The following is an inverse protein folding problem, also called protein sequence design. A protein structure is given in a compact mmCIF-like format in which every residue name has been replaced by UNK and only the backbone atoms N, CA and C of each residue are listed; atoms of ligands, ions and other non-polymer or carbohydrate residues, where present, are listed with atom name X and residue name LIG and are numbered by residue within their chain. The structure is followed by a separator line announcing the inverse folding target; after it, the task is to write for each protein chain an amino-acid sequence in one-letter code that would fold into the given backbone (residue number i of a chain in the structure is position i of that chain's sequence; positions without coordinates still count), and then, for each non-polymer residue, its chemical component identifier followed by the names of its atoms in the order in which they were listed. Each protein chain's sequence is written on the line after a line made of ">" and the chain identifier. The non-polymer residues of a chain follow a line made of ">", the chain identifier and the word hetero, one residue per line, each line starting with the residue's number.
data_IF_341987341438
#
_entry.id   IF_341987341438
#
_cell.length_a   1.000
_cell.length_b   1.000
_cell.length_c   1.000
_cell.angle_alpha   90.00
_cell.angle_beta   90.00
_cell.angle_gamma   90.00
#
_symmetry.space_group_name_H-M   'P 1'
#
loop_
_entity.id
_entity.type
_entity.pdbx_description
1 polymer ?
#
# COMPACT_ATOMS: atom_id res chain seq x y z
N UNK A 1 22.83 40.93 -16.23
CA UNK A 1 22.33 40.90 -14.90
C UNK A 1 20.79 40.04 -15.16
N UNK A 2 20.07 41.10 -16.02
CA UNK A 2 18.48 41.13 -15.94
C UNK A 2 18.07 39.54 -16.94
N UNK A 3 18.77 39.57 -17.77
CA UNK A 3 18.17 38.36 -18.93
C UNK A 3 18.73 36.52 -17.66
N UNK A 4 19.45 37.11 -16.90
CA UNK A 4 19.68 35.54 -16.04
C UNK A 4 18.39 35.34 -14.93
N UNK A 5 18.24 36.51 -14.60
CA UNK A 5 16.83 36.84 -13.76
C UNK A 5 15.68 36.49 -14.48
N UNK A 6 15.00 37.24 -15.50
CA UNK A 6 14.24 36.11 -16.29
C UNK A 6 14.24 35.24 -16.84
N UNK A 7 15.58 34.47 -16.79
CA UNK A 7 15.37 32.83 -17.37
C UNK A 7 15.03 32.15 -15.83
N UNK A 8 15.08 32.81 -14.50
CA UNK A 8 15.08 32.43 -13.59
C UNK A 8 13.68 32.39 -13.63
N UNK A 9 12.94 33.72 -13.99
CA UNK A 9 11.09 33.58 -14.01
C UNK A 9 10.00 32.71 -14.93
N UNK A 10 10.93 31.72 -15.57
CA UNK A 10 10.17 31.19 -17.05
C UNK A 10 10.91 29.46 -17.16
N UNK A 11 11.74 29.21 -15.99
CA UNK A 11 11.97 27.28 -15.98
C UNK A 11 10.43 27.02 -15.86
N UNK A 12 10.05 25.89 -16.82
CA UNK A 12 9.33 25.03 -16.62
C UNK A 12 9.61 24.21 -15.93
N UNK A 13 8.63 23.67 -14.95
CA UNK A 13 9.49 22.40 -13.91
C UNK A 13 9.55 21.10 -14.55
N UNK A 14 10.78 20.70 -14.51
CA UNK A 14 11.41 19.02 -14.71
C UNK A 14 9.89 18.44 -14.99
N UNK A 15 9.92 17.91 -16.40
CA UNK A 15 8.88 16.68 -16.71
C UNK A 15 9.34 15.42 -16.74
N UNK A 16 8.01 14.90 -15.88
CA UNK A 16 8.23 13.38 -15.46
C UNK A 16 6.67 12.63 -16.15
N UNK A 17 6.80 11.36 -16.54
CA UNK A 17 5.86 10.40 -16.72
C UNK A 17 5.34 9.65 -15.36
N UNK A 18 4.66 9.40 -14.58
CA UNK A 18 4.32 8.34 -14.17
C UNK A 18 3.33 7.62 -14.38
N UNK A 19 3.54 5.82 -14.30
CA UNK A 19 2.84 5.15 -14.89
C UNK A 19 2.23 4.22 -13.56
N UNK A 20 1.01 4.64 -13.02
CA UNK A 20 0.19 3.78 -12.12
C UNK A 20 -0.80 3.03 -12.43
N UNK A 21 -1.36 1.81 -11.31
CA UNK A 21 -1.88 0.94 -11.42
C UNK A 21 -1.96 -0.29 -10.84
N UNK A 22 -2.84 -1.16 -10.86
CA UNK A 22 -2.66 -2.83 -10.25
C UNK A 22 -1.53 -3.63 -10.43
N UNK A 23 -1.49 -4.30 -10.05
CA UNK A 23 -0.21 -5.40 -10.38
C UNK A 23 -1.53 -6.03 -11.43
N UNK A 24 -0.17 -7.04 -12.73
CA UNK A 24 -0.87 -7.69 -13.95
C UNK A 24 -1.60 -6.71 -14.64
N UNK A 25 -1.96 -5.49 -15.09
CA UNK A 25 -2.35 -4.27 -15.86
C UNK A 25 -1.64 -4.24 -17.12
N UNK A 26 0.22 -4.09 -17.11
CA UNK A 26 0.61 -3.90 -17.99
C UNK A 26 1.53 -2.79 -18.01
N UNK A 27 1.61 -2.06 -16.66
CA UNK A 27 2.40 -0.99 -16.90
C UNK A 27 4.53 -1.16 -16.79
N UNK A 28 4.79 -2.10 -16.85
CA UNK A 28 6.10 -2.19 -17.29
C UNK A 28 5.91 -2.56 -19.06
N UNK A 29 4.83 -3.30 -19.61
CA UNK A 29 5.28 -3.23 -21.24
C UNK A 29 4.79 -1.75 -21.74
N UNK A 30 3.50 -0.91 -21.09
CA UNK A 30 3.84 0.47 -21.24
C UNK A 30 4.65 1.39 -21.29
N UNK A 31 5.18 1.08 -20.01
CA UNK A 31 6.76 1.94 -19.48
C UNK A 31 7.92 1.88 -20.19
N UNK A 32 8.07 0.75 -20.89
CA UNK A 32 8.85 0.73 -21.83
C UNK A 32 8.43 0.80 -23.35
N UNK A 33 7.28 0.56 -23.85
CA UNK A 33 6.88 1.58 -24.96
C UNK A 33 7.04 3.06 -25.10
N UNK A 34 6.96 3.56 -24.02
CA UNK A 34 6.85 5.06 -23.69
C UNK A 34 8.59 5.11 -23.48
N UNK A 35 9.28 4.78 -22.96
CA UNK A 35 10.69 4.91 -23.03
C UNK A 35 11.20 4.77 -23.64
N UNK A 36 10.94 3.61 -25.11
CA UNK A 36 11.67 3.65 -25.96
C UNK A 36 11.12 5.14 -27.04
N UNK A 37 10.14 5.70 -26.81
CA UNK A 37 9.78 6.57 -28.32
C UNK A 37 10.35 7.34 -27.84
N UNK A 38 10.42 8.51 -26.51
CA UNK A 38 10.50 9.60 -25.65
C UNK A 38 12.05 9.43 -25.46
N UNK A 39 13.32 8.44 -25.53
CA UNK A 39 14.19 8.14 -25.18
C UNK A 39 14.44 8.26 -23.58
N UNK A 40 13.39 8.14 -22.60
CA UNK A 40 13.33 7.90 -21.57
C UNK A 40 14.09 6.77 -20.79
N UNK A 41 14.08 6.85 -19.45
CA UNK A 41 14.44 5.81 -18.46
C UNK A 41 13.66 5.66 -17.63
N UNK A 42 13.48 4.24 -17.22
CA UNK A 42 12.73 3.55 -16.18
C UNK A 42 13.27 4.06 -14.77
N UNK A 43 12.42 4.52 -13.79
CA UNK A 43 12.61 4.37 -12.18
C UNK A 43 11.69 3.08 -11.76
N UNK A 44 12.08 2.50 -11.27
CA UNK A 44 11.33 1.62 -10.20
C UNK A 44 10.46 2.10 -8.92
N UNK A 45 9.29 1.99 -8.73
CA UNK A 45 8.50 2.32 -7.92
C UNK A 45 7.71 0.98 -7.06
N UNK A 46 8.20 -0.09 -6.64
CA UNK A 46 7.64 -1.11 -6.43
C UNK A 46 8.71 -1.89 -5.50
N UNK A 47 8.11 -1.83 -4.03
CA UNK A 47 9.00 -1.96 -2.66
C UNK A 47 9.54 -3.50 -2.98
N UNK A 48 9.02 -4.68 -3.67
CA UNK A 48 9.75 -5.87 -3.66
C UNK A 48 10.78 -5.93 -4.83
N UNK A 49 10.45 -5.41 -6.04
CA UNK A 49 11.73 -5.25 -6.96
C UNK A 49 12.83 -4.81 -7.22
N UNK A 50 13.03 -3.83 -5.53
CA UNK A 50 14.22 -3.47 -5.35
C UNK A 50 15.23 -4.65 -4.80
N UNK A 51 14.71 -5.42 -4.09
CA UNK A 51 15.39 -6.42 -3.58
C UNK A 51 16.00 -7.45 -4.45
N UNK A 52 17.48 -7.71 -4.45
CA UNK A 52 18.75 -8.66 -5.62
C UNK A 52 17.69 -9.93 -5.73
N UNK A 53 17.55 -10.49 -6.86
CA UNK A 53 17.61 -11.66 -7.10
C UNK A 53 16.10 -11.81 -7.42
N UNK A 54 14.93 -13.05 -6.71
CA UNK A 54 14.09 -13.04 -6.89
C UNK A 54 12.75 -12.65 -8.28
N UNK A 55 13.52 -12.87 -9.43
CA UNK A 55 12.73 -12.20 -10.29
C UNK A 55 11.44 -12.79 -10.74
N UNK A 56 11.11 -13.98 -10.13
CA UNK A 56 10.15 -14.55 -10.74
C UNK A 56 8.58 -13.69 -9.85
N UNK A 57 9.08 -14.35 -8.43
CA UNK A 57 7.70 -13.93 -7.23
C UNK A 57 7.38 -12.39 -6.55
N UNK A 58 8.63 -11.17 -6.94
CA UNK A 58 8.43 -9.97 -7.46
C UNK A 58 8.19 -9.48 -8.51
N UNK A 59 8.21 -9.94 -9.57
CA UNK A 59 7.52 -10.06 -10.74
C UNK A 59 8.35 -8.81 -11.80
N UNK A 60 9.72 -8.96 -10.87
CA UNK A 60 10.40 -7.92 -12.35
C UNK A 60 10.05 -7.95 -14.06
N UNK A 61 10.45 -6.95 -14.15
CA UNK A 61 10.39 -7.39 -15.99
C UNK A 61 11.59 -7.82 -16.47
N UNK A 62 11.64 -8.66 -17.02
CA UNK A 62 12.18 -9.64 -17.69
C UNK A 62 13.26 -8.82 -19.13
N UNK A 63 14.30 -9.13 -18.81
CA UNK A 63 15.77 -8.01 -18.84
C UNK A 63 15.73 -8.18 -20.85
N UNK A 64 15.67 -9.26 -20.83
CA UNK A 64 15.45 -9.43 -22.93
C UNK A 64 14.07 -8.48 -23.27
N UNK A 65 12.97 -8.69 -22.49
CA UNK A 65 11.74 -7.41 -22.75
C UNK A 65 12.01 -5.96 -22.67
N UNK A 66 12.80 -5.81 -21.75
CA UNK A 66 13.52 -4.10 -21.58
C UNK A 66 13.97 -2.98 -22.88
N UNK A 67 14.17 -3.84 -24.13
CA UNK A 67 14.67 -3.19 -25.09
C UNK A 67 16.00 -2.66 -24.61
N UNK A 68 16.94 -2.86 -23.74
CA UNK A 68 17.61 -1.91 -23.42
C UNK A 68 17.60 -0.54 -22.50
N UNK A 69 16.42 -0.42 -22.37
CA UNK A 69 16.19 0.36 -21.31
C UNK A 69 16.82 0.23 -19.73
N UNK A 70 17.70 1.53 -19.37
CA UNK A 70 18.03 1.53 -18.05
C UNK A 70 16.55 1.24 -17.40
N UNK A 71 17.09 0.36 -16.41
CA UNK A 71 15.70 0.44 -15.16
C UNK A 71 16.00 0.73 -13.86
N UNK A 72 16.40 1.90 -13.26
CA UNK A 72 16.88 2.50 -11.96
C UNK A 72 16.22 1.93 -10.92
N UNK A 73 16.51 1.70 -9.64
CA UNK A 73 15.96 1.12 -8.29
C UNK A 73 15.52 0.31 -8.76
N UNK A 74 16.19 -1.17 -9.12
CA UNK A 74 15.89 -2.38 -9.46
C UNK A 74 16.85 -3.30 -8.75
N UNK A 75 16.37 -4.37 -8.06
CA UNK A 75 17.45 -5.68 -7.59
C UNK A 75 18.94 -4.57 -7.45
N UNK A 76 18.83 -3.67 -6.43
CA UNK A 76 19.88 -3.07 -5.94
C UNK A 76 20.11 -3.46 -4.29
N UNK A 77 18.92 -3.78 -3.88
CA UNK A 77 19.21 -3.94 -2.21
C UNK A 77 19.18 -5.12 -1.75
N UNK A 78 20.07 -5.61 -0.85
CA UNK A 78 20.44 -6.85 0.10
C UNK A 78 19.10 -7.48 0.95
N UNK A 79 18.49 -8.67 1.07
CA UNK A 79 17.44 -9.41 1.37
C UNK A 79 17.43 -8.50 3.03
N UNK A 80 18.62 -8.35 3.86
CA UNK A 80 18.89 -7.84 5.28
C UNK A 80 18.59 -6.58 5.41
N UNK A 81 18.68 -5.59 4.03
CA UNK A 81 18.68 -4.26 4.26
C UNK A 81 17.17 -4.03 4.39
N UNK A 82 16.48 -3.24 5.25
CA UNK A 82 15.48 -2.46 5.20
C UNK A 82 15.29 -1.46 3.75
N UNK A 83 14.20 -1.43 3.51
CA UNK A 83 14.14 -0.34 2.04
C UNK A 83 12.26 0.11 2.57
N UNK A 84 13.00 1.43 2.97
CA UNK A 84 11.63 2.70 3.48
C UNK A 84 11.56 3.69 2.61
N UNK A 85 10.32 4.47 2.52
CA UNK A 85 9.65 5.44 2.07
C UNK A 85 11.13 6.79 1.81
N UNK A 86 11.87 7.04 2.99
CA UNK A 86 13.10 8.19 2.98
C UNK A 86 13.96 7.71 1.55
N UNK A 87 14.39 6.33 1.89
CA UNK A 87 15.74 6.02 1.06
C UNK A 87 15.09 5.77 -0.37
N UNK A 88 13.71 5.62 -0.78
CA UNK A 88 13.52 5.31 -2.17
C UNK A 88 13.41 7.11 -2.36
N UNK A 89 13.00 7.66 -1.63
CA UNK A 89 12.67 9.39 -2.19
C UNK A 89 14.25 10.04 -2.53
N UNK A 90 15.24 9.79 -1.32
CA UNK A 90 16.45 10.01 -1.31
C UNK A 90 16.75 9.17 -2.98
N UNK A 91 16.52 8.24 -3.29
CA UNK A 91 17.23 7.57 -4.49
C UNK A 91 16.18 7.93 -5.95
N UNK A 92 15.29 7.84 -5.56
CA UNK A 92 14.36 8.11 -6.81
C UNK A 92 14.72 9.65 -7.24
N UNK A 93 14.61 10.55 -6.37
CA UNK A 93 15.27 12.36 -6.61
C UNK A 93 16.48 12.47 -7.22
N UNK A 94 17.64 11.71 -7.19
CA UNK A 94 18.64 11.61 -7.38
C UNK A 94 18.76 10.99 -9.09
N UNK A 95 18.16 9.72 -9.08
CA UNK A 95 17.81 9.19 -10.52
C UNK A 95 17.33 9.86 -11.41
N UNK A 96 16.11 10.81 -11.34
CA UNK A 96 15.69 11.73 -11.70
C UNK A 96 16.09 12.80 -11.90
N UNK A 97 17.26 13.71 -11.21
CA UNK A 97 18.53 14.62 -11.78
C UNK A 97 18.93 13.88 -12.46
N UNK A 98 19.72 12.91 -11.89
CA UNK A 98 21.02 12.12 -13.50
C UNK A 98 20.45 12.01 -14.65
N UNK A 99 18.77 11.33 -14.86
CA UNK A 99 18.07 11.12 -15.61
C UNK A 99 18.16 12.98 -16.50
N UNK A 100 17.32 13.59 -15.86
CA UNK A 100 17.36 14.93 -16.58
C UNK A 100 18.67 15.66 -17.12
N UNK A 101 20.06 15.87 -16.53
CA UNK A 101 20.77 16.07 -16.42
C UNK A 101 21.92 15.55 -18.41
N UNK A 102 21.08 14.56 -17.93
CA UNK A 102 21.53 13.50 -19.73
C UNK A 102 20.89 13.76 -21.05
N UNK A 103 19.25 14.69 -20.87
CA UNK A 103 18.87 15.67 -21.44
C UNK A 103 16.98 14.16 -21.92
N UNK A 104 17.23 13.32 -20.82
CA UNK A 104 16.16 11.94 -21.26
C UNK A 104 14.91 12.55 -20.13
N UNK A 105 14.10 11.44 -20.43
CA UNK A 105 12.58 11.73 -19.65
C UNK A 105 12.47 10.81 -18.68
N UNK A 106 12.29 11.09 -17.36
CA UNK A 106 12.69 10.19 -16.30
C UNK A 106 10.78 9.44 -16.03
N UNK A 107 10.61 8.19 -16.19
CA UNK A 107 9.20 7.33 -16.27
C UNK A 107 9.53 6.57 -14.66
N UNK A 108 8.51 7.35 -14.11
CA UNK A 108 8.09 6.15 -12.70
C UNK A 108 7.36 5.24 -13.03
N UNK A 109 7.28 3.85 -12.57
CA UNK A 109 6.65 2.92 -12.57
C UNK A 109 6.64 2.18 -11.60
N UNK A 110 5.51 1.30 -10.80
CA UNK A 110 4.95 0.29 -10.24
C UNK A 110 4.07 0.26 -9.36
N UNK A 111 4.11 -0.89 -7.96
CA UNK A 111 2.83 -1.18 -7.80
C UNK A 111 2.58 -0.73 -6.17
N UNK A 112 3.88 0.10 -6.01
CA UNK A 112 3.40 0.65 -4.39
C UNK A 112 3.58 1.86 -4.60
N UNK A 113 1.63 2.39 -4.67
CA UNK A 113 1.73 4.29 -5.16
C UNK A 113 2.02 4.70 -3.76
N UNK A 114 1.90 4.24 -2.55
CA UNK A 114 2.38 4.99 -1.11
C UNK A 114 3.88 5.67 -1.79
N UNK A 115 4.55 5.10 -2.44
CA UNK A 115 6.03 5.90 -2.82
C UNK A 115 6.00 7.24 -3.61
N UNK A 116 4.75 7.42 -4.74
CA UNK A 116 4.45 8.06 -5.70
C UNK A 116 4.10 9.77 -4.44
N UNK A 117 4.08 9.37 -3.33
CA UNK A 117 3.74 10.77 -2.35
C UNK A 117 4.66 11.31 -2.09
N UNK A 118 6.14 10.90 -2.57
CA UNK A 118 7.57 12.27 -2.80
C UNK A 118 7.10 12.81 -3.69
N UNK A 119 6.74 12.71 -5.07
CA UNK A 119 6.04 13.55 -6.05
C UNK A 119 5.68 15.02 -5.51
N UNK A 120 5.08 15.24 -4.60
CA UNK A 120 4.11 16.10 -3.74
C UNK A 120 4.83 17.11 -2.58
N UNK A 121 4.46 17.93 -2.65
CA UNK A 121 5.10 19.03 -1.48
C UNK A 121 3.86 18.84 -0.38
N UNK A 122 3.90 17.60 -0.10
CA UNK A 122 3.09 16.52 1.25
C UNK A 122 4.15 16.91 2.41
N UNK A 123 5.81 17.00 2.21
CA UNK A 123 6.64 16.43 3.26
C UNK A 123 6.27 17.31 5.00
N UNK A 124 6.65 16.54 6.04
CA UNK A 124 6.46 17.65 7.21
C UNK A 124 8.04 18.15 7.09
N UNK A 125 8.28 19.06 7.20
CA UNK A 125 9.58 19.47 7.75
C UNK A 125 9.47 19.05 8.92
N UNK A 126 10.76 17.97 9.17
CA UNK A 126 10.89 17.59 10.25
C UNK A 126 12.44 18.87 11.19
N UNK A 127 11.62 19.48 12.06
CA UNK A 127 12.91 20.36 12.80
C UNK A 127 12.78 19.51 13.56
N UNK A 128 14.31 18.92 13.66
CA UNK A 128 15.21 18.37 14.50
C UNK A 128 15.24 19.07 16.07
N UNK A 129 13.51 18.44 16.49
CA UNK A 129 13.82 18.90 17.92
C UNK A 129 14.19 17.32 18.59
N UNK A 130 15.44 17.68 19.46
CA UNK A 130 15.15 16.61 20.17
C UNK A 130 14.18 15.90 20.87
N UNK A 131 14.08 14.31 20.53
CA UNK A 131 13.28 13.83 21.63
C UNK A 131 13.60 13.23 22.97
N UNK A 132 12.87 14.03 24.16
CA UNK A 132 13.14 14.15 25.20
C UNK A 132 13.13 12.52 25.56
N UNK A 133 14.19 11.80 26.67
CA UNK A 133 14.16 10.44 27.33
C UNK A 133 12.50 10.15 27.57
N UNK A 134 11.68 11.09 28.70
CA UNK A 134 10.61 10.45 28.43
C UNK A 134 9.84 10.47 27.40
N UNK A 135 9.72 11.27 26.84
CA UNK A 135 8.94 11.26 25.38
C UNK A 135 9.52 10.34 24.33
N UNK A 136 10.76 9.59 24.57
CA UNK A 136 11.10 8.13 23.47
C UNK A 136 10.72 6.96 24.54
N UNK A 137 10.82 6.72 26.11
CA UNK A 137 10.02 5.71 26.84
C UNK A 137 8.40 6.08 26.10
N UNK A 138 7.55 6.59 26.03
CA UNK A 138 6.54 7.28 26.03
C UNK A 138 6.42 6.23 23.94
N UNK A 139 7.31 6.73 23.28
CA UNK A 139 6.85 5.95 21.96
C UNK A 139 7.43 4.12 22.32
N UNK A 140 8.52 4.27 22.75
CA UNK A 140 8.97 2.94 23.16
C UNK A 140 7.81 2.04 24.20
N UNK A 141 6.99 2.34 24.42
CA UNK A 141 5.78 1.62 25.41
C UNK A 141 5.39 0.73 24.52
N UNK A 142 5.22 -0.43 24.88
CA UNK A 142 4.54 -2.07 23.98
C UNK A 142 3.29 -1.98 24.08
N UNK A 143 2.36 -1.26 25.18
CA UNK A 143 0.61 -0.71 25.24
C UNK A 143 0.13 -0.35 24.08
N UNK A 144 -0.60 -0.81 23.37
CA UNK A 144 -1.10 0.00 22.81
C UNK A 144 -2.10 1.13 22.93
N UNK A 145 -3.30 0.87 23.97
CA UNK A 145 -3.81 1.51 24.69
C UNK A 145 -3.45 2.62 25.16
N UNK A 146 -1.97 3.12 25.87
CA UNK A 146 -1.68 4.07 26.26
C UNK A 146 -0.76 4.81 25.96
N UNK A 147 -0.53 4.30 24.30
CA UNK A 147 0.08 4.86 23.13
C UNK A 147 -1.29 5.80 22.50
N UNK A 148 -2.34 5.37 22.37
CA UNK A 148 -3.24 5.61 21.69
C UNK A 148 -3.87 6.69 22.54
N UNK A 149 -4.41 6.36 23.74
CA UNK A 149 -4.76 7.27 24.73
C UNK A 149 -3.91 8.71 24.54
N UNK A 150 -2.48 8.46 24.61
CA UNK A 150 -1.49 9.80 24.53
C UNK A 150 -1.84 10.88 23.38
N UNK A 151 -1.63 10.06 21.91
CA UNK A 151 -2.21 10.63 21.16
C UNK A 151 -3.84 11.22 21.43
N UNK A 152 -4.48 10.57 21.50
CA UNK A 152 -5.88 11.27 22.06
C UNK A 152 -5.72 12.07 22.59
N UNK A 153 -4.89 12.33 23.81
CA UNK A 153 -4.75 13.57 24.58
C UNK A 153 -4.41 15.22 23.52
N UNK A 154 -3.44 15.06 23.12
CA UNK A 154 -2.65 15.49 22.27
C UNK A 154 -2.91 16.27 21.31
N UNK A 155 -3.70 15.11 20.33
CA UNK A 155 -4.75 15.89 19.23
C UNK A 155 -5.30 14.55 18.91
N UNK A 156 -6.60 15.29 19.84
CA UNK A 156 -7.84 14.22 19.34
C UNK A 156 -8.63 13.75 17.75
N UNK A 157 -8.41 15.34 16.75
CA UNK A 157 -8.89 15.19 15.50
C UNK A 157 -7.87 14.32 14.69
N UNK A 158 -6.62 13.97 14.82
CA UNK A 158 -5.49 12.60 14.10
C UNK A 158 -5.92 11.70 14.95
N UNK A 159 -6.62 11.24 16.45
CA UNK A 159 -6.64 10.15 16.60
C UNK A 159 -7.52 9.42 16.51
N UNK A 160 -8.83 10.49 15.88
CA UNK A 160 -9.98 10.04 15.54
C UNK A 160 -10.05 9.10 14.41
N UNK A 161 -9.03 9.58 13.41
CA UNK A 161 -8.74 8.87 12.45
C UNK A 161 -7.80 7.03 12.56
N UNK A 162 -7.72 7.29 13.32
CA UNK A 162 -7.18 5.59 13.41
C UNK A 162 -7.32 4.79 14.62
N UNK A 163 -7.36 2.85 14.08
CA UNK A 163 -7.94 2.30 15.16
C UNK A 163 -7.04 2.56 16.53
N UNK A 164 -6.88 2.12 17.44
CA UNK A 164 -5.94 2.18 18.89
C UNK A 164 -5.13 1.22 18.41
N UNK A 165 -5.03 0.07 17.94
CA UNK A 165 -4.49 -1.12 17.62
C UNK A 165 -3.64 -1.16 16.25
N UNK A 166 -3.98 0.05 15.37
CA UNK A 166 -2.84 0.22 14.75
C UNK A 166 -1.88 1.31 14.75
N UNK A 167 -1.23 0.79 15.85
CA UNK A 167 0.65 1.11 16.68
C UNK A 167 1.87 1.83 15.73
N UNK A 168 1.42 1.21 14.71
CA UNK A 168 2.67 1.71 13.84
C UNK A 168 2.22 3.33 12.79
N UNK A 169 0.68 3.15 12.74
CA UNK A 169 0.19 5.00 12.35
C UNK A 169 0.27 5.46 13.51
N UNK A 170 -0.61 5.10 15.23
CA UNK A 170 -0.35 6.10 15.82
C UNK A 170 0.92 6.62 16.17
N UNK A 171 1.92 6.06 16.61
CA UNK A 171 3.26 6.21 16.90
C UNK A 171 4.07 6.78 15.83
N UNK A 172 3.65 7.09 14.41
CA UNK A 172 4.27 8.13 14.17
C UNK A 172 3.70 9.24 14.01
N UNK A 173 2.11 8.88 14.61
CA UNK A 173 1.95 10.59 14.41
C UNK A 173 2.50 11.02 15.90
N UNK A 174 2.52 10.53 16.94
CA UNK A 174 3.56 11.33 18.23
C UNK A 174 4.96 11.40 18.36
N UNK A 175 5.60 10.43 16.73
CA UNK A 175 7.23 10.83 16.54
C UNK A 175 6.56 12.12 15.80
N UNK A 176 5.84 12.52 14.86
CA UNK A 176 5.35 14.15 14.38
C UNK A 176 5.33 15.18 15.30
N UNK A 177 4.66 14.85 16.57
CA UNK A 177 4.57 15.79 17.19
C UNK A 177 5.76 16.05 18.04
N UNK A 178 6.68 14.97 18.54
CA UNK A 178 7.96 15.12 19.13
C UNK A 178 8.72 15.85 18.73
N UNK A 179 8.92 14.96 17.26
CA UNK A 179 10.10 16.04 16.34
C UNK A 179 10.06 17.56 16.18
N UNK A 180 8.80 17.76 15.71
CA UNK A 180 8.27 18.80 15.23
C UNK A 180 7.93 19.97 16.55
N UNK A 181 7.02 19.52 17.37
CA UNK A 181 6.29 20.60 18.24
C UNK A 181 5.05 20.68 17.69
N UNK A 182 4.58 20.64 16.57
CA UNK A 182 3.45 20.59 16.03
C UNK A 182 2.14 19.58 15.86
N UNK A 183 0.92 20.20 16.24
CA UNK A 183 0.17 18.97 16.35
C UNK A 183 -0.36 17.89 14.60
N UNK A 184 -0.26 16.56 14.45
CA UNK A 184 -0.12 16.38 13.19
C UNK A 184 -0.87 16.77 12.46
N UNK A 185 -2.46 16.45 13.21
CA UNK A 185 -3.83 17.75 12.62
C UNK A 185 -3.36 18.89 11.83
N UNK A 186 -2.66 19.81 12.71
CA UNK A 186 -1.99 20.77 11.75
C UNK A 186 -1.04 21.11 10.79
N UNK A 187 -0.15 20.15 11.16
CA UNK A 187 0.57 19.47 10.36
C UNK A 187 0.81 19.28 8.83
N UNK A 188 -0.55 18.25 8.77
CA UNK A 188 -1.15 18.01 7.72
C UNK A 188 -2.30 19.27 7.36
N UNK A 189 -2.72 19.74 7.73
CA UNK A 189 -3.66 21.05 7.03
C UNK A 189 -2.58 22.04 6.49
N UNK A 190 -1.65 22.06 7.42
CA UNK A 190 -0.49 23.47 6.00
C UNK A 190 -0.01 22.64 4.98
N UNK A 191 -0.07 21.23 4.58
CA UNK A 191 0.80 20.56 3.63
C UNK A 191 0.31 21.14 2.04
N UNK A 192 0.91 21.53 1.27
CA UNK A 192 0.73 21.93 -0.11
C UNK A 192 0.80 20.98 -0.87
N UNK A 193 -0.44 20.49 -1.63
CA UNK A 193 -0.72 19.62 -2.50
C UNK A 193 -0.37 20.39 -4.14
N UNK A 194 0.76 20.38 -3.84
CA UNK A 194 1.63 20.96 -5.15
C UNK A 194 2.46 19.90 -5.80
N UNK A 195 2.88 19.39 -7.05
CA UNK A 195 3.27 18.59 -7.70
C UNK A 195 5.17 19.38 -7.53
N UNK A 196 6.06 18.24 -7.61
CA UNK A 196 7.14 18.91 -6.96
C UNK A 196 7.94 18.78 -8.76
N UNK A 197 7.20 18.10 -9.42
CA UNK A 197 7.47 18.80 -11.35
C UNK A 197 6.40 18.91 -12.14
N UNK A 198 6.01 18.80 -13.15
CA UNK A 198 5.68 18.75 -14.53
C UNK A 198 5.29 17.46 -14.48
N UNK A 199 4.21 16.77 -14.05
CA UNK A 199 4.00 15.08 -13.84
C UNK A 199 3.02 14.97 -15.02
N UNK A 200 3.14 13.80 -15.95
CA UNK A 200 1.92 13.37 -16.27
C UNK A 200 1.69 11.95 -15.63
N UNK A 201 0.27 11.88 -15.10
CA UNK A 201 0.24 10.53 -14.71
C UNK A 201 -0.53 9.43 -15.62
N UNK A 202 -0.64 8.26 -15.63
CA UNK A 202 -1.03 7.38 -16.22
C UNK A 202 -1.72 6.69 -15.07
N UNK A 203 -2.89 6.02 -15.02
CA UNK A 203 -3.52 5.32 -14.45
C UNK A 203 -4.09 3.90 -15.29
N UNK A 204 -3.40 3.04 -15.44
CA UNK A 204 -3.78 1.60 -16.72
C UNK A 204 -4.81 1.17 -15.48
N UNK A 205 -5.95 0.76 -15.46
CA UNK A 205 -6.97 0.08 -15.47
C UNK A 205 -7.55 -1.53 -16.07
N UNK A 206 -8.03 -2.28 -15.32
CA UNK A 206 -8.90 -3.24 -15.88
C UNK A 206 -9.95 -3.63 -14.90
N UNK A 207 -11.21 -4.31 -15.25
CA UNK A 207 -12.03 -4.63 -15.25
C UNK A 207 -11.94 -5.68 -13.84
N UNK A 208 -12.46 -5.79 -12.39
CA UNK A 208 -11.85 -6.73 -11.45
C UNK A 208 -12.00 -8.11 -12.16
N UNK A 209 -13.12 -8.56 -12.74
CA UNK A 209 -13.39 -10.39 -13.36
C UNK A 209 -12.07 -10.54 -14.46
N UNK A 210 -12.05 -9.62 -15.49
CA UNK A 210 -10.70 -9.83 -16.05
C UNK A 210 -9.57 -9.91 -15.65
N UNK A 211 -9.31 -9.07 -14.45
CA UNK A 211 -8.04 -8.86 -14.04
C UNK A 211 -7.32 -9.85 -13.59
N UNK A 212 -8.72 -10.62 -12.14
CA UNK A 212 -9.08 -11.37 -11.31
C UNK A 212 -8.48 -12.59 -12.02
N UNK A 213 -9.14 -13.17 -12.88
CA UNK A 213 -8.58 -14.63 -13.99
C UNK A 213 -7.22 -14.38 -14.62
N UNK A 214 -6.25 -12.68 -15.24
CA UNK A 214 -4.93 -12.88 -15.36
C UNK A 214 -3.96 -12.83 -14.07
N UNK A 215 -4.74 -12.42 -13.55
CA UNK A 215 -3.66 -12.32 -11.34
C UNK A 215 -3.52 -14.29 -10.94
N UNK A 216 -4.74 -14.66 -11.80
CA UNK A 216 -4.18 -16.20 -11.08
C UNK A 216 -3.73 -17.54 -12.02
N UNK A 217 -4.08 -16.77 -13.05
CA UNK A 217 -3.15 -17.31 -14.44
C UNK A 217 -1.55 -17.01 -14.74
N UNK A 218 -0.75 -15.94 -14.03
CA UNK A 218 0.01 -14.97 -13.72
C UNK A 218 0.97 -15.88 -12.41
N UNK A 219 -0.19 -16.32 -11.22
CA UNK A 219 0.79 -17.16 -10.45
C UNK A 219 0.90 -18.48 -10.70
N UNK A 220 0.24 -19.30 -11.47
CA UNK A 220 0.58 -20.99 -12.34
C UNK A 220 1.66 -20.20 -13.22
N UNK A 221 1.80 -19.42 -14.17
CA UNK A 221 3.13 -19.23 -14.79
C UNK A 221 4.40 -18.60 -14.41
N UNK A 222 4.11 -18.58 -12.99
CA UNK A 222 5.49 -17.90 -12.07
C UNK A 222 5.40 -19.61 -11.30
N UNK A 223 4.70 -20.23 -10.92
CA UNK A 223 4.73 -21.84 -10.59
C UNK A 223 5.65 -22.29 -11.63
N UNK A 224 5.18 -22.77 -12.81
CA UNK A 224 6.19 -22.95 -13.92
C UNK A 224 7.34 -22.40 -13.85
N UNK A 225 7.13 -21.10 -14.15
CA UNK A 225 8.91 -20.54 -14.09
C UNK A 225 9.92 -20.86 -13.16
N UNK A 226 9.65 -21.65 -11.90
CA UNK A 226 10.45 -21.45 -11.16
C UNK A 226 10.70 -20.68 -9.86
N UNK A 227 9.09 -19.98 -10.00
CA UNK A 227 8.83 -19.27 -8.35
C UNK A 227 9.23 -20.34 -6.65
N UNK A 228 8.84 -21.43 -7.29
CA UNK A 228 8.62 -21.87 -5.85
C UNK A 228 10.62 -22.38 -5.76
N UNK A 229 11.45 -22.13 -6.37
CA UNK A 229 12.97 -22.52 -5.98
C UNK A 229 13.39 -21.11 -5.53
N UNK A 230 12.42 -19.66 -5.79
CA UNK A 230 12.87 -18.28 -5.02
C UNK A 230 12.39 -18.63 -3.80
N UNK A 231 11.03 -19.03 -3.23
CA UNK A 231 10.69 -19.17 -2.27
C UNK A 231 11.11 -20.00 -1.70
N UNK A 232 11.59 -21.16 -1.54
CA UNK A 232 12.48 -22.19 -0.80
C UNK A 232 13.92 -21.56 -0.48
N UNK A 233 14.47 -20.78 -1.87
CA UNK A 233 15.82 -19.78 -1.57
C UNK A 233 15.42 -18.79 -0.35
N UNK A 234 14.35 -17.66 0.23
CA UNK A 234 13.83 -17.10 0.84
C UNK A 234 13.88 -17.93 2.14
N UNK A 235 12.83 -19.15 2.07
CA UNK A 235 12.99 -19.99 3.33
C UNK A 235 14.35 -20.64 4.02
N UNK A 236 15.12 -20.91 3.20
CA UNK A 236 16.52 -21.54 3.77
C UNK A 236 17.18 -20.56 4.33
N UNK A 237 17.17 -18.70 4.07
CA UNK A 237 17.56 -17.84 4.59
C UNK A 237 16.50 -17.52 6.23
N UNK A 238 15.37 -17.75 5.94
CA UNK A 238 14.28 -17.67 6.95
C UNK A 238 15.19 -18.51 8.26
N UNK A 239 15.30 -20.02 8.15
CA UNK A 239 16.04 -21.20 8.76
C UNK A 239 17.50 -20.91 9.20
N UNK A 240 18.28 -20.40 7.96
CA UNK A 240 19.82 -20.24 9.12
C UNK A 240 19.33 -19.02 10.07
N UNK A 241 18.93 -17.52 9.53
CA UNK A 241 18.95 -16.41 10.23
C UNK A 241 17.87 -16.85 11.70
N UNK A 242 17.34 -18.12 11.56
CA UNK A 242 16.69 -18.52 13.38
C UNK A 242 15.05 -17.00 13.31
N UNK A 243 14.75 -16.78 11.76
CA UNK A 243 13.36 -15.99 12.00
C UNK A 243 12.56 -16.64 12.76
N UNK A 244 11.43 -15.96 13.27
CA UNK A 244 9.89 -16.22 13.09
C UNK A 244 9.09 -15.34 12.67
N UNK A 245 7.89 -15.67 12.73
CA UNK A 245 7.01 -15.45 11.49
C UNK A 245 6.74 -13.55 11.67
N UNK A 246 6.93 -13.05 12.99
CA UNK A 246 6.42 -11.72 13.64
C UNK A 246 8.15 -11.14 13.08
N UNK A 247 9.11 -11.07 12.77
CA UNK A 247 10.35 -10.93 12.31
C UNK A 247 10.45 -10.93 10.78
N UNK A 248 9.05 -11.19 10.38
CA UNK A 248 9.01 -11.31 8.61
C UNK A 248 7.77 -10.20 7.83
N UNK A 249 7.74 -9.20 9.25
CA UNK A 249 6.57 -8.48 8.56
C UNK A 249 7.23 -7.33 8.06
N UNK A 250 8.51 -6.97 7.63
CA UNK A 250 9.18 -6.09 6.56
C UNK A 250 10.23 -6.36 5.71
N UNK A 251 10.33 -5.73 4.71
CA UNK A 251 11.61 -5.82 3.90
C UNK A 251 10.98 -7.06 2.84
N UNK A 252 11.65 -7.39 2.02
CA UNK A 252 11.78 -8.90 1.25
C UNK A 252 10.41 -9.68 1.54
N UNK A 253 10.54 -10.18 3.14
CA UNK A 253 9.60 -10.98 3.52
C UNK A 253 7.60 -10.91 3.36
N UNK A 254 7.78 -9.62 2.77
CA UNK A 254 6.31 -8.98 2.54
C UNK A 254 5.95 -8.87 1.04
N UNK A 255 6.80 -10.11 0.32
CA UNK A 255 6.37 -10.58 -1.09
C UNK A 255 5.53 -11.77 -0.97
N UNK A 256 4.48 -11.29 -1.85
CA UNK A 256 3.51 -12.40 -1.54
C UNK A 256 4.00 -14.09 -2.38
N UNK A 257 3.50 -14.93 -1.75
CA UNK A 257 4.73 -16.30 -2.22
C UNK A 257 4.96 -17.25 -1.09
N UNK A 258 6.11 -15.73 -0.15
CA UNK A 258 6.38 -16.39 1.19
C UNK A 258 5.84 -17.10 2.11
N UNK A 259 4.71 -15.92 2.74
CA UNK A 259 4.12 -16.43 3.66
C UNK A 259 2.75 -17.50 3.94
N UNK A 260 2.48 -17.31 2.24
CA UNK A 260 1.48 -18.57 2.00
C UNK A 260 2.12 -19.81 1.55
N UNK A 261 3.58 -20.13 1.49
CA UNK A 261 3.88 -21.42 1.18
C UNK A 261 4.64 -21.77 2.84
N UNK A 262 4.77 -20.69 3.70
CA UNK A 262 5.58 -21.16 5.05
C UNK A 262 4.61 -22.29 5.83
N UNK A 263 3.66 -22.08 6.02
CA UNK A 263 3.09 -23.53 6.32
C UNK A 263 3.28 -24.99 5.26
N UNK A 264 3.21 -24.69 4.31
CA UNK A 264 3.51 -26.11 3.59
C UNK A 264 5.01 -26.40 3.89
N UNK A 265 5.91 -25.12 3.81
CA UNK A 265 7.57 -25.59 3.75
C UNK A 265 7.85 -26.22 5.38
N UNK A 266 6.94 -25.83 6.57
CA UNK A 266 7.22 -26.37 7.57
C UNK A 266 6.66 -27.44 8.01
N UNK A 267 5.65 -27.86 6.97
CA UNK A 267 4.98 -29.12 7.31
C UNK A 267 4.09 -29.40 8.50
N UNK A 268 3.11 -28.06 8.58
CA UNK A 268 2.25 -27.84 9.22
C UNK A 268 0.67 -28.95 9.25
N UNK A 269 0.27 -29.39 9.59
CA UNK A 269 -0.65 -30.65 9.77
C UNK A 269 -1.99 -29.38 8.31
N UNK A 270 -2.03 -30.33 7.62
CA UNK A 270 -3.72 -29.55 6.97
C UNK A 270 -2.82 -28.43 6.02
N UNK A 271 -2.15 -28.50 5.53
CA UNK A 271 -1.19 -27.71 4.55
C UNK A 271 -0.89 -28.13 3.67
N UNK A 272 -1.38 -27.87 1.84
CA UNK A 272 -0.71 -28.51 0.78
C UNK A 272 -0.09 -27.92 -0.09
N UNK A 273 0.71 -28.17 -1.01
CA UNK A 273 1.11 -27.00 -1.59
C UNK A 273 0.46 -25.97 -3.18
N UNK A 274 -0.76 -27.17 -3.31
CA UNK A 274 -2.43 -26.45 -4.00
C UNK A 274 -2.59 -25.52 -3.56
N UNK A 275 -3.20 -25.44 -1.58
CA UNK A 275 -3.62 -24.56 -0.86
C UNK A 275 -2.71 -23.73 -0.87
N UNK A 276 -1.24 -23.27 -0.85
CA UNK A 276 -0.62 -22.20 -0.85
C UNK A 276 -0.20 -21.64 -1.63
N UNK A 277 -0.47 -22.13 -3.61
CA UNK A 277 -0.95 -21.74 -4.91
C UNK A 277 -2.12 -20.69 -4.57
N UNK A 278 -3.30 -21.73 -4.22
CA UNK A 278 -4.70 -20.98 -4.21
C UNK A 278 -4.66 -20.01 -2.84
N UNK A 279 -3.98 -19.90 -1.86
CA UNK A 279 -3.30 -18.42 -1.22
C UNK A 279 -2.97 -17.41 -1.71
N UNK A 280 -1.77 -17.71 -2.47
CA UNK A 280 -0.95 -16.60 -3.13
C UNK A 280 -1.75 -16.36 -4.03
N UNK A 281 -3.02 -16.62 -4.73
CA UNK A 281 -3.95 -16.53 -5.90
C UNK A 281 -4.85 -15.19 -5.07
N UNK A 282 -5.45 -15.50 -3.75
CA UNK A 282 -6.38 -15.06 -3.29
C UNK A 282 -5.63 -13.96 -2.84
N UNK A 283 -4.08 -13.54 -2.57
CA UNK A 283 -3.55 -12.67 -1.54
C UNK A 283 -3.24 -11.50 -3.13
N UNK A 284 -2.85 -12.16 -4.13
CA UNK A 284 -2.33 -11.07 -5.32
C UNK A 284 -3.91 -10.12 -5.82
N UNK A 285 -4.94 -10.91 -5.85
CA UNK A 285 -6.37 -10.44 -5.81
C UNK A 285 -6.55 -9.37 -4.56
N UNK A 286 -6.16 -9.83 -3.88
CA UNK A 286 -6.52 -8.59 -2.82
C UNK A 286 -5.91 -7.71 -2.54
N UNK A 287 -4.30 -7.88 -2.95
CA UNK A 287 -3.05 -6.49 -3.26
C UNK A 287 -4.00 -5.85 -4.71
N UNK A 288 -4.08 -6.25 -5.17
CA UNK A 288 -4.66 -5.53 -6.91
C UNK A 288 -6.36 -4.71 -6.34
N UNK A 289 -6.53 -5.13 -5.11
CA UNK A 289 -8.07 -4.43 -4.77
C UNK A 289 -7.85 -3.71 -4.38
N UNK A 290 -6.66 -3.73 -3.13
CA UNK A 290 -6.23 -2.19 -2.21
C UNK A 290 -5.50 -1.34 -3.05
N UNK A 291 -4.85 -1.98 -4.16
CA UNK A 291 -3.71 -1.06 -5.23
C UNK A 291 -5.01 0.34 -5.73
N UNK A 292 -6.30 -0.71 -5.84
CA UNK A 292 -7.00 0.46 -6.80
C UNK A 292 -7.74 1.77 -5.70
N UNK A 293 -8.32 0.80 -4.83
CA UNK A 293 -8.57 1.80 -3.37
C UNK A 293 -7.82 2.84 -3.22
N UNK A 294 -6.38 2.75 -2.87
CA UNK A 294 -5.42 3.38 -2.89
C UNK A 294 -5.17 4.35 -4.09
N UNK A 295 -4.94 4.24 -4.72
CA UNK A 295 -5.09 5.46 -5.91
C UNK A 295 -6.53 6.13 -5.94
N UNK A 296 -7.69 5.51 -6.14
CA UNK A 296 -8.64 6.36 -5.58
C UNK A 296 -8.74 7.39 -4.25
N UNK A 297 -8.31 6.81 -3.50
CA UNK A 297 -8.61 7.72 -1.98
C UNK A 297 -7.27 8.30 -1.55
N UNK A 298 -6.19 8.28 -2.07
CA UNK A 298 -4.88 8.60 -1.82
C UNK A 298 -4.17 9.54 -2.90
N UNK A 299 -4.26 9.18 -4.37
CA UNK A 299 -3.66 9.49 -5.40
C UNK A 299 -4.28 10.80 -6.34
N UNK A 300 -5.80 10.30 -6.71
CA UNK A 300 -6.37 10.95 -7.12
C UNK A 300 -6.88 12.11 -6.87
N UNK A 301 -7.71 12.32 -5.86
CA UNK A 301 -7.64 14.14 -5.23
C UNK A 301 -6.65 14.45 -5.40
N UNK A 302 -4.89 14.51 -5.41
CA UNK A 302 -4.12 15.29 -5.57
C UNK A 302 -3.49 15.15 -6.86
N UNK A 303 -4.04 14.57 -7.82
CA UNK A 303 -2.87 14.58 -9.22
C UNK A 303 -4.42 14.53 -10.31
N UNK A 304 -5.75 14.50 -10.25
CA UNK A 304 -6.65 14.07 -11.22
C UNK A 304 -6.52 15.06 -12.57
N UNK A 305 -6.24 16.46 -12.11
CA UNK A 305 -6.07 17.31 -13.33
C UNK A 305 -4.85 16.98 -13.95
N UNK A 306 -3.80 16.20 -13.61
CA UNK A 306 -2.98 15.77 -14.33
C UNK A 306 -2.56 13.72 -15.02
N UNK A 307 -3.66 13.30 -14.50
CA UNK A 307 -4.03 11.96 -14.81
C UNK A 307 -4.97 11.31 -15.60
N UNK A 308 -4.46 10.35 -16.38
CA UNK A 308 -5.13 10.01 -17.57
C UNK A 308 -5.53 8.43 -17.72
N UNK A 309 -6.28 8.34 -17.50
CA UNK A 309 -6.97 6.63 -17.19
C UNK A 309 -6.77 6.06 -18.95
N UNK A 310 -6.25 4.69 -18.80
CA UNK A 310 -5.73 4.01 -19.85
C UNK A 310 -6.73 1.93 -19.51
N UNK A 311 -7.63 1.72 -20.47
CA UNK A 311 -8.29 1.05 -20.29
C UNK A 311 -7.80 -0.39 -21.07
N UNK A 312 -7.44 -1.22 -20.26
CA UNK A 312 -6.75 -2.53 -20.47
C UNK A 312 -7.00 -3.66 -19.98
N UNK A 313 -8.59 -3.44 -19.96
CA UNK A 313 -9.77 -4.67 -20.21
C UNK A 313 -9.74 -5.63 -20.84
N UNK A 314 -9.53 -5.28 -21.97
CA UNK A 314 -9.38 -6.17 -23.35
C UNK A 314 -7.89 -5.95 -24.05
N UNK A 315 -6.98 -6.93 -23.74
CA UNK A 315 -5.54 -6.90 -24.32
C UNK A 315 -5.81 -6.71 -25.92
N UNK A 316 -6.20 -7.07 -26.49
CA UNK A 316 -6.57 -7.48 -28.11
C UNK A 316 -6.22 -6.20 -28.57
N UNK A 317 -7.23 -5.33 -27.38
CA UNK A 317 -7.14 -3.61 -28.35
C UNK A 317 -5.93 -3.03 -27.16
N UNK A 318 -4.93 -3.69 -26.93
CA UNK A 318 -3.95 -3.08 -25.99
C UNK A 318 -3.34 -1.63 -27.02
N UNK A 319 -3.33 -2.15 -28.26
CA UNK A 319 -2.65 -0.76 -29.05
C UNK A 319 -3.09 0.40 -29.00
N UNK A 320 -4.32 0.55 -29.33
CA UNK A 320 -5.33 1.09 -29.59
C UNK A 320 -6.05 2.02 -28.13
N UNK A 321 -5.95 1.10 -27.32
CA UNK A 321 -7.09 1.77 -25.37
C UNK A 321 -6.38 2.32 -25.05
N UNK A 322 -4.32 1.37 -24.75
CA UNK A 322 -3.38 1.96 -24.14
C UNK A 322 -2.13 2.56 -24.84
N UNK A 323 -2.06 2.04 -25.50
CA UNK A 323 -0.59 2.26 -26.10
C UNK A 323 -0.75 3.14 -27.06
N UNK A 324 -0.45 3.35 -28.00
CA UNK A 324 -1.07 4.76 -28.86
C UNK A 324 -1.76 5.99 -27.90
N UNK A 325 -2.65 5.88 -27.74
CA UNK A 325 -3.06 6.78 -26.26
C UNK A 325 -1.78 7.41 -25.63
N UNK A 326 -1.53 6.54 -24.66
CA UNK A 326 -0.48 6.82 -23.84
C UNK A 326 0.84 7.80 -24.33
N UNK A 327 0.71 7.33 -26.04
CA UNK A 327 2.05 7.70 -26.48
C UNK A 327 1.58 9.58 -27.01
N UNK A 328 0.54 9.66 -27.89
CA UNK A 328 -0.03 10.52 -28.26
C UNK A 328 -0.22 11.83 -27.28
N UNK A 329 -0.73 11.28 -25.97
CA UNK A 329 -0.71 12.55 -24.46
C UNK A 329 0.65 12.71 -24.43
N UNK A 330 1.50 11.97 -24.27
CA UNK A 330 2.93 12.08 -23.72
C UNK A 330 3.94 13.19 -24.92
N UNK A 331 3.61 12.55 -26.06
CA UNK A 331 3.77 13.81 -27.39
C UNK A 331 3.56 15.06 -26.91
N UNK A 332 1.85 15.34 -27.09
CA UNK A 332 1.27 16.89 -26.71
C UNK A 332 1.75 17.22 -25.50
N UNK A 333 2.22 16.52 -24.06
CA UNK A 333 2.92 16.42 -22.47
C UNK A 333 3.68 17.44 -22.84
N UNK A 334 4.61 16.72 -23.42
CA UNK A 334 6.38 16.77 -23.95
C UNK A 334 6.85 18.31 -24.41
N UNK A 335 5.99 18.66 -25.40
CA UNK A 335 5.79 19.62 -26.33
C UNK A 335 5.49 20.83 -25.68
N UNK A 336 4.29 20.55 -24.41
CA UNK A 336 3.64 21.46 -23.99
C UNK A 336 2.49 22.10 -24.76
N UNK A 337 2.03 21.19 -25.61
CA UNK A 337 0.66 21.58 -26.37
C UNK A 337 -0.74 20.89 -25.40
N UNK A 338 -1.96 21.41 -26.01
CA UNK A 338 -2.68 20.85 -25.06
C UNK A 338 -3.37 19.87 -25.29
N UNK A 339 -3.42 19.04 -24.71
CA UNK A 339 -3.73 17.21 -24.58
C UNK A 339 -5.30 17.32 -25.08
N UNK A 340 -5.95 16.73 -26.26
CA UNK A 340 -6.84 16.96 -26.45
C UNK A 340 -7.92 15.54 -25.80
N UNK A 341 -6.98 14.37 -25.81
CA UNK A 341 -7.08 13.49 -24.99
C UNK A 341 -8.15 13.89 -23.64
N UNK A 342 -9.45 13.01 -23.71
CA UNK A 342 -10.07 12.58 -22.40
C UNK A 342 -9.16 12.22 -21.30
N UNK A 343 -9.62 12.91 -19.95
CA UNK A 343 -9.16 11.94 -18.68
C UNK A 343 -9.39 10.75 -18.26
N UNK A 344 -10.53 10.08 -19.39
CA UNK A 344 -10.77 8.77 -19.18
C UNK A 344 -11.67 8.11 -20.44
N UNK A 345 -11.92 6.68 -20.69
CA UNK A 345 -12.90 6.69 -21.41
C UNK A 345 -14.16 6.64 -20.97
N UNK A 346 -15.47 6.62 -21.82
CA UNK A 346 -16.21 7.08 -21.05
C UNK A 346 -16.53 5.40 -20.44
N UNK A 347 -16.20 4.63 -20.54
CA UNK A 347 -16.81 3.36 -19.75
C UNK A 347 -15.67 3.56 -18.13
N UNK A 348 -14.89 4.28 -17.84
CA UNK A 348 -13.92 4.46 -16.50
C UNK A 348 -14.27 5.87 -16.28
N UNK A 349 -15.39 6.82 -16.45
CA UNK A 349 -15.03 8.30 -16.05
C UNK A 349 -15.73 8.21 -14.88
N UNK A 350 -17.41 7.35 -14.64
CA UNK A 350 -17.22 6.75 -13.29
C UNK A 350 -16.04 6.87 -12.04
N UNK A 351 -14.82 6.38 -12.19
CA UNK A 351 -13.76 5.93 -11.15
C UNK A 351 -13.02 7.18 -11.23
N UNK A 352 -12.86 8.40 -11.87
CA UNK A 352 -12.17 9.60 -11.47
C UNK A 352 -14.05 10.72 -10.99
N UNK A 353 -14.74 10.67 -11.13
CA UNK A 353 -15.62 11.13 -10.58
C UNK A 353 -16.64 10.76 -8.92
N UNK A 354 -16.50 9.62 -8.78
CA UNK A 354 -16.63 9.15 -8.02
C UNK A 354 -16.08 8.82 -6.53
N UNK A 355 -14.45 9.48 -6.66
CA UNK A 355 -13.69 10.38 -5.77
C UNK A 355 -14.65 11.14 -4.21
N UNK A 356 -15.77 11.32 -4.97
CA UNK A 356 -16.40 11.91 -3.90
C UNK A 356 -17.70 12.04 -3.68
N UNK A 357 -18.31 10.59 -4.34
CA UNK A 357 -19.54 9.91 -3.93
C UNK A 357 -19.61 8.76 -3.10
N UNK A 358 -18.38 8.41 -2.74
CA UNK A 358 -18.48 6.94 -1.70
C UNK A 358 -18.21 7.55 0.11
N UNK A 359 -19.46 8.38 0.15
CA UNK A 359 -19.63 8.85 1.52
C UNK A 359 -20.10 10.14 1.53
N UNK A 360 -21.83 10.47 0.96
CA UNK A 360 -22.42 11.54 1.44
C UNK A 360 -23.43 10.78 2.97
N UNK A 361 -23.05 9.47 3.41
CA UNK A 361 -23.05 9.24 4.72
C UNK A 361 -22.40 10.07 5.36
N UNK A 362 -23.19 11.44 6.24
CA UNK A 362 -22.52 12.08 7.51
C UNK A 362 -21.27 11.65 8.08
N UNK A 363 -20.05 11.67 7.94
CA UNK A 363 -19.07 11.07 7.88
C UNK A 363 -19.52 11.34 9.69
N UNK A 364 -19.96 9.49 10.19
CA UNK A 364 -20.22 9.07 11.22
C UNK A 364 -18.77 9.25 11.81
N UNK A 365 -18.72 10.47 12.97
CA UNK A 365 -17.24 10.38 13.68
C UNK A 365 -16.88 9.12 13.57
N UNK A 366 -15.54 8.63 13.56
CA UNK A 366 -15.10 7.44 13.76
C UNK A 366 -15.44 7.01 15.07
N UNK A 367 -16.07 5.94 15.06
CA UNK A 367 -16.58 5.49 16.78
C UNK A 367 -16.10 4.58 17.15
N UNK A 368 -14.41 4.69 18.22
CA UNK A 368 -13.64 4.25 18.40
C UNK A 368 -13.56 3.85 19.69
N UNK A 369 -14.85 3.95 19.99
CA UNK A 369 -15.27 2.96 21.52
C UNK A 369 -14.90 1.59 21.77
N UNK A 370 -14.66 1.60 23.03
CA UNK A 370 -13.81 0.09 23.46
C UNK A 370 -15.45 -0.51 23.58
N UNK A 371 -16.04 -1.26 23.03
CA UNK A 371 -17.15 -2.60 23.87
C UNK A 371 -16.14 -3.69 24.08
N UNK A 372 -16.69 -4.65 25.78
CA UNK A 372 -15.77 -5.86 25.99
C UNK A 372 -17.06 -6.18 26.06
N UNK A 373 -16.79 -7.74 25.46
CA UNK A 373 -17.57 -8.65 25.15
C UNK A 373 -17.28 -10.25 26.42
N UNK A 374 -17.83 -10.01 27.67
CA UNK A 374 -17.74 -11.08 28.35
C UNK A 374 -17.96 -12.69 28.12
N UNK A 375 -18.98 -12.70 27.46
CA UNK A 375 -19.03 -13.96 26.87
C UNK A 375 -18.26 -14.87 25.25
N UNK A 376 -17.17 -13.82 24.99
CA UNK A 376 -16.67 -14.14 23.75
C UNK A 376 -14.93 -13.95 24.36
N UNK A 377 -14.10 -15.13 23.70
CA UNK A 377 -12.75 -14.70 24.20
C UNK A 377 -11.89 -14.33 23.01
N UNK A 378 -10.72 -13.85 22.68
CA UNK A 378 -10.19 -13.55 21.47
C UNK A 378 -8.86 -15.13 21.83
N UNK A 379 -7.86 -14.59 20.80
CA UNK A 379 -6.98 -16.05 20.65
C UNK A 379 -6.24 -16.21 21.71
N UNK A 380 -6.29 -15.24 22.75
CA UNK A 380 -5.10 -15.34 23.95
C UNK A 380 -6.08 -15.32 25.32
N UNK A 381 -7.37 -15.94 25.01
CA UNK A 381 -8.30 -16.34 25.69
C UNK A 381 -8.81 -14.82 27.07
N UNK A 382 -7.90 -13.78 26.29
CA UNK A 382 -8.80 -12.76 27.23
C UNK A 382 -10.23 -12.44 26.03
N UNK A 383 -11.09 -11.43 27.53
CA UNK A 383 -11.82 -10.93 26.62
C UNK A 383 -12.31 -10.06 25.42
N UNK A 384 -12.89 -10.46 24.38
CA UNK A 384 -13.26 -9.85 23.02
C UNK A 384 -13.15 -8.42 23.11
N UNK A 385 -12.59 -7.66 22.24
CA UNK A 385 -12.88 -6.29 21.84
C UNK A 385 -13.13 -5.71 20.39
N UNK A 386 -14.05 -4.96 21.01
CA UNK A 386 -14.95 -4.93 19.45
C UNK A 386 -15.02 -3.20 19.92
N UNK A 387 -13.89 -2.48 18.67
CA UNK A 387 -14.03 -1.04 18.43
C UNK A 387 -14.79 -0.63 17.59
N UNK A 388 -15.68 0.41 18.01
CA UNK A 388 -16.97 1.27 17.15
C UNK A 388 -18.16 0.37 17.43
N UNK A 389 -19.16 0.70 17.49
CA UNK A 389 -20.63 0.77 17.73
C UNK A 389 -20.91 -0.56 16.47
N UNK A 390 -20.22 -0.32 15.09
CA UNK A 390 -20.80 -0.83 14.32
C UNK A 390 -20.11 -2.24 14.09
N UNK A 391 -19.22 -2.55 14.47
CA UNK A 391 -18.16 -3.94 14.68
C UNK A 391 -18.96 -3.99 16.35
N UNK A 392 -19.29 -3.76 17.37
CA UNK A 392 -19.72 -4.50 18.12
C UNK A 392 -21.46 -4.91 17.84
N UNK A 393 -22.32 -4.02 16.89
CA UNK A 393 -23.20 -4.99 16.79
C UNK A 393 -22.84 -6.17 15.70
N UNK A 394 -21.99 -5.91 15.12
CA UNK A 394 -21.41 -7.00 13.99
C UNK A 394 -21.45 -8.52 14.69
N UNK A 395 -20.49 -8.48 15.89
CA UNK A 395 -20.08 -9.08 17.05
C UNK A 395 -21.34 -9.43 17.59
N UNK A 396 -22.23 -9.13 17.82
CA UNK A 396 -23.27 -9.42 19.06
C UNK A 396 -24.06 -10.09 17.81
N UNK A 397 -24.30 -10.04 16.78
CA UNK A 397 -25.38 -10.69 16.01
C UNK A 397 -24.73 -12.16 15.09
N UNK A 398 -23.21 -12.22 15.73
CA UNK A 398 -22.62 -13.40 15.07
C UNK A 398 -23.08 -14.86 15.76
N UNK A 399 -22.56 -15.74 14.79
CA UNK A 399 -23.03 -16.93 14.98
C UNK A 399 -22.38 -17.25 16.62
N UNK A 400 -21.13 -16.68 16.39
CA UNK A 400 -20.01 -17.26 17.70
C UNK A 400 -20.51 -16.72 18.73
N UNK A 401 -20.80 -15.21 19.11
CA UNK A 401 -21.24 -14.79 19.94
C UNK A 401 -22.45 -15.46 20.77
N UNK A 402 -23.67 -16.07 19.84
CA UNK A 402 -25.03 -16.34 20.36
C UNK A 402 -24.50 -17.63 21.01
N UNK A 403 -23.59 -18.00 19.95
CA UNK A 403 -23.45 -19.41 20.70
C UNK A 403 -22.51 -19.99 22.28
N UNK A 404 -22.26 -18.76 22.65
CA UNK A 404 -20.74 -18.97 23.80
C UNK A 404 -21.88 -17.88 24.81
N UNK A 405 -22.76 -17.31 24.69
CA UNK A 405 -24.18 -16.83 25.47
C UNK A 405 -24.98 -17.98 25.97
N UNK A 406 -25.30 -18.64 24.99
CA UNK A 406 -26.05 -19.85 25.31
C UNK A 406 -25.13 -20.58 26.12
N UNK A 407 -23.85 -21.08 25.72
CA UNK A 407 -23.20 -21.80 26.94
C UNK A 407 -22.66 -21.38 28.08
N UNK A 408 -22.58 -19.74 27.88
CA UNK A 408 -22.56 -19.49 29.51
C UNK A 408 -23.52 -19.29 30.20
N UNK A 409 -25.26 -19.27 29.86
CA UNK A 409 -26.33 -18.71 30.44
C UNK A 409 -26.66 -20.72 30.93
N UNK A 410 -26.02 -21.66 30.46
CA UNK A 410 -25.92 -23.25 30.48
C UNK A 410 -25.23 -23.08 31.63
N UNK A 411 -24.11 -22.92 31.98
CA UNK A 411 -23.13 -23.15 33.11
C UNK A 411 -23.41 -22.70 34.22
N UNK A 412 -24.25 -20.98 34.08
CA UNK A 412 -24.40 -20.19 35.47
C UNK A 412 -26.25 -21.10 35.73
N UNK A 413 -26.85 -21.31 35.08
CA UNK A 413 -28.19 -22.09 35.72
C UNK A 413 -27.70 -23.43 36.31
N UNK A 414 -26.85 -24.44 35.70
CA UNK A 414 -26.31 -25.58 36.36
C UNK A 414 -25.45 -25.42 37.53
N UNK A 415 -24.68 -24.38 37.87
CA UNK A 415 -24.47 -23.97 38.94
C UNK A 415 -25.15 -23.15 40.34
N UNK A 416 -26.36 -22.26 39.74
CA UNK A 416 -27.53 -22.21 40.86
C UNK A 416 -28.15 -23.45 40.65
N UNK A 417 -28.50 -24.24 40.43
CA UNK A 417 -28.86 -25.70 40.44
C UNK A 417 -28.63 -26.74 41.27
N UNK A 418 -26.96 -26.32 41.34
CA UNK A 418 -25.78 -27.79 42.05
C UNK A 418 -26.25 -26.68 43.68
N UNK A 419 -25.87 -25.08 43.66
CA UNK A 419 -26.58 -24.36 44.52
C UNK A 419 -27.59 -25.07 45.58
N UNK A 420 -28.49 -24.41 45.11
CA UNK A 420 -29.90 -25.20 45.66
C UNK A 420 -30.19 -26.60 45.95
N UNK A 421 -29.64 -27.46 45.26
CA UNK A 421 -29.29 -29.00 45.75
C UNK A 421 -28.39 -29.35 47.01
N UNK A 422 -27.50 -28.27 47.07
CA UNK A 422 -26.27 -28.79 48.63
C UNK A 422 -27.44 -27.45 49.66
N UNK A 423 -27.82 -26.67 49.41
CA UNK A 423 -28.60 -26.05 50.18
C UNK A 423 -30.12 -26.90 50.84
N UNK A 424 -30.65 -27.76 50.23
CA UNK A 424 -32.16 -28.74 50.25
C UNK A 424 -31.50 -30.17 51.20
N UNK A 425 -30.14 -30.23 51.31
CA UNK A 425 -29.25 -31.83 52.21
C UNK A 425 -28.69 -30.85 53.50
N UNK A 426 -28.96 -29.74 54.01
CA UNK A 426 -28.91 -28.93 55.42
C UNK A 426 -30.14 -28.60 55.32
#
# INVERSE_FOLDING_TARGET
>A
MIRRVLNKLNMSRPKIIVIAGTTGVGKSQLSVQIASHVSGEIINSDSMQVYKDLPIITNKHPIADRNGIPHHLMNHVAWNDEYYLHRFEKECLSAIEDIHSRGKVPIIVGGTHYYLQILLNKRIEEKHRVVTPEEQALLDEGDPEKVYAMLQRLDPAIASKYHPNDTRRVHRMLEIYYTTGKKPSNAFAEQQNTLKFDTLFFWIYSTPEKLDSRLDKRVDDMMESGALDEIRSLYKKYKSDNFTPEQCENGIWQVIGFKEFLPWLEYESGASFESSVDKMKIRTRQYAKRQVKWIRKMLLPDVKDHLYMLDATNLEQWDQNVSEKAISITDSFLDSLEIQEKHAPPALESLLTNSTLGDNSPKLENDWSRYVCEACRDKENKPLIAIGAKNWKTHLNSRRHRTNLSRAKKLENHEMWKKRKTESVE
#
